data_IF_949286057763
#
_entry.id   IF_949286057763
#
_cell.length_a   1.000
_cell.length_b   1.000
_cell.length_c   1.000
_cell.angle_alpha   90.00
_cell.angle_beta   90.00
_cell.angle_gamma   90.00
#
_symmetry.space_group_name_H-M   'P 1'
#
loop_
_entity.id
_entity.type
_entity.pdbx_description
1 polymer ?
#
# COMPACT_ATOMS: atom_id res chain seq x y z
N UNK A 1 -3.53 -3.70 -19.82
CA UNK A 1 -5.05 -1.98 -19.21
C UNK A 1 -4.71 -2.54 -17.67
N UNK A 2 -3.71 -3.43 -17.19
CA UNK A 2 -4.19 -3.82 -15.44
C UNK A 2 -3.63 -2.79 -14.94
N UNK A 3 -2.47 -2.36 -15.03
CA UNK A 3 -1.88 -1.04 -14.82
C UNK A 3 -2.27 0.05 -13.96
N UNK A 4 -3.48 0.37 -14.80
CA UNK A 4 -4.09 1.51 -14.42
C UNK A 4 -4.72 1.89 -12.95
N UNK A 5 -5.38 0.93 -12.58
CA UNK A 5 -6.48 0.80 -11.01
C UNK A 5 -5.60 1.21 -10.07
N UNK A 6 -4.73 0.84 -10.13
CA UNK A 6 -4.00 0.82 -8.86
C UNK A 6 -3.51 2.34 -8.97
N UNK A 7 -3.22 3.37 -9.32
CA UNK A 7 -3.05 4.85 -9.81
C UNK A 7 -3.92 5.38 -8.82
N UNK A 8 -4.84 5.41 -8.14
CA UNK A 8 -5.71 6.14 -7.44
C UNK A 8 -5.48 5.77 -5.85
N UNK A 9 -5.18 6.71 -4.80
CA UNK A 9 -5.04 6.58 -3.46
C UNK A 9 -6.17 6.18 -2.86
N UNK A 10 -7.50 6.25 -3.31
CA UNK A 10 -8.54 5.47 -2.74
C UNK A 10 -9.05 4.27 -3.19
N UNK A 11 -8.45 3.71 -4.32
CA UNK A 11 -8.27 2.54 -5.15
C UNK A 11 -7.42 1.52 -3.82
N UNK A 12 -6.02 2.21 -3.72
CA UNK A 12 -5.38 1.13 -2.96
C UNK A 12 -5.81 1.44 -1.72
N UNK A 13 -6.26 2.03 -0.80
CA UNK A 13 -6.71 1.86 0.07
C UNK A 13 -7.50 1.02 0.65
N UNK A 14 -8.96 1.14 -0.60
CA UNK A 14 -10.06 -0.18 -0.48
C UNK A 14 -9.41 -1.70 -0.83
N UNK A 15 -8.44 -1.81 -0.99
CA UNK A 15 -7.75 -2.93 -0.86
C UNK A 15 -6.87 -3.68 0.11
N UNK A 16 -6.43 -2.30 1.22
CA UNK A 16 -5.46 -2.56 1.82
C UNK A 16 -6.52 -3.06 3.12
N UNK A 17 -5.76 -4.28 3.85
CA UNK A 17 -6.24 -5.12 5.02
C UNK A 17 -5.35 -3.75 6.00
N UNK A 18 -6.03 -4.15 7.40
CA UNK A 18 -5.27 -3.75 8.54
C UNK A 18 -3.74 -4.41 8.56
N UNK A 19 -3.57 -5.87 8.57
CA UNK A 19 -2.32 -6.39 8.19
C UNK A 19 -1.42 -6.13 7.49
N UNK A 20 -1.92 -4.58 6.01
CA UNK A 20 -1.07 -4.49 5.11
C UNK A 20 -0.07 -3.69 5.78
N UNK A 21 -0.70 -2.90 6.47
CA UNK A 21 0.36 -1.60 6.77
C UNK A 21 1.53 -1.97 7.38
N UNK A 22 1.45 -2.72 8.12
CA UNK A 22 2.63 -3.56 8.46
C UNK A 22 3.48 -4.24 7.93
N UNK A 23 3.19 -4.90 7.03
CA UNK A 23 3.90 -5.72 5.58
C UNK A 23 4.88 -3.95 4.79
N UNK A 24 3.81 -3.19 4.14
CA UNK A 24 4.61 -2.03 3.91
C UNK A 24 5.53 -1.48 4.60
N UNK A 25 5.03 -0.93 5.84
CA UNK A 25 6.27 -0.49 6.95
C UNK A 25 7.92 -1.27 6.93
N UNK A 26 7.59 -2.70 6.51
CA UNK A 26 8.75 -3.45 6.87
C UNK A 26 9.64 -3.57 5.44
N UNK A 27 8.50 -3.43 4.38
CA UNK A 27 8.97 -3.16 3.19
C UNK A 27 9.74 -1.86 2.91
N UNK A 28 9.30 -0.96 3.46
CA UNK A 28 9.83 0.28 3.66
C UNK A 28 11.03 0.53 4.16
N UNK A 29 11.52 -0.84 5.17
CA UNK A 29 13.20 -0.65 6.01
C UNK A 29 12.74 0.39 6.89
N UNK A 30 11.98 0.72 7.56
CA UNK A 30 11.58 1.75 8.80
C UNK A 30 11.81 3.31 8.49
N UNK A 31 11.94 3.33 7.00
CA UNK A 31 11.66 5.03 6.03
C UNK A 31 10.97 5.61 6.49
N UNK A 32 9.46 5.10 6.59
CA UNK A 32 8.43 5.75 7.23
C UNK A 32 7.71 5.13 8.83
N UNK A 33 7.44 5.50 9.69
CA UNK A 33 6.79 4.83 10.72
C UNK A 33 5.35 4.00 9.94
N UNK A 34 5.13 3.51 11.29
CA UNK A 34 3.46 2.66 10.39
C UNK A 34 2.55 3.89 10.44
N UNK A 35 2.21 4.66 11.37
CA UNK A 35 1.65 5.76 11.43
C UNK A 35 1.74 6.54 10.39
N UNK A 36 2.88 7.13 10.03
CA UNK A 36 3.36 8.17 8.24
C UNK A 36 2.29 6.77 7.74
N UNK A 37 3.09 5.71 7.04
CA UNK A 37 1.90 5.31 6.25
C UNK A 37 0.55 4.77 6.33
N UNK A 38 0.11 4.77 7.48
CA UNK A 38 -1.30 4.87 7.67
C UNK A 38 -1.56 6.26 7.21
N UNK A 39 -1.48 7.23 7.49
CA UNK A 39 -1.56 8.19 7.80
C UNK A 39 -1.29 8.52 5.99
N UNK A 40 -0.83 8.58 5.08
CA UNK A 40 -0.67 8.73 4.07
C UNK A 40 -1.74 8.15 3.16
N UNK A 41 -1.68 6.79 3.35
CA UNK A 41 -2.97 5.73 2.45
C UNK A 41 -4.04 6.51 2.71
N UNK A 42 -4.58 6.67 4.05
CA UNK A 42 -6.07 6.76 4.31
C UNK A 42 -6.23 8.80 4.32
N UNK A 43 -5.16 9.25 3.23
CA UNK A 43 -5.36 10.60 2.91
C UNK A 43 -5.35 11.82 3.51
N UNK A 44 -4.57 11.45 5.42
CA UNK A 44 -4.35 12.45 5.79
C UNK A 44 -3.08 13.33 5.77
N UNK A 45 -2.57 12.29 5.03
CA UNK A 45 -0.74 13.04 4.66
C UNK A 45 -0.69 13.18 3.10
N UNK A 46 -0.12 13.68 2.83
CA UNK A 46 0.65 13.64 0.85
C UNK A 46 1.48 12.14 0.88
N UNK A 47 0.93 11.37 0.09
CA UNK A 47 0.91 9.84 -0.34
C UNK A 47 2.29 9.83 -0.95
N UNK A 48 3.54 9.29 -0.30
CA UNK A 48 4.46 9.39 -1.29
C UNK A 48 5.11 8.15 -2.23
N UNK A 49 5.91 8.06 -3.28
CA UNK A 49 5.61 7.31 -4.20
C UNK A 49 6.04 5.84 -3.45
N UNK A 50 7.56 5.84 -2.54
CA UNK A 50 7.88 4.60 -1.84
C UNK A 50 6.61 3.70 -1.17
N UNK A 51 5.57 4.83 -0.48
CA UNK A 51 4.60 3.86 0.16
C UNK A 51 3.47 3.70 -0.48
N UNK A 52 3.62 4.09 -1.77
CA UNK A 52 2.32 3.91 -3.07
C UNK A 52 2.81 2.51 -3.56
N UNK A 53 4.16 2.68 -3.61
CA UNK A 53 4.80 1.58 -4.94
C UNK A 53 4.60 0.18 -3.53
N UNK A 54 4.80 0.04 -2.41
CA UNK A 54 5.09 -0.85 -1.73
C UNK A 54 3.32 -1.58 -1.29
N UNK A 55 2.50 -0.18 -1.30
CA UNK A 55 1.31 -0.70 -1.06
C UNK A 55 0.64 -1.55 -1.98
N UNK A 56 1.18 -1.22 -3.36
CA UNK A 56 1.02 -2.19 -4.86
C UNK A 56 1.22 -3.03 -4.51
N UNK A 57 2.66 -3.42 -4.32
CA UNK A 57 3.21 -4.76 -4.54
C UNK A 57 2.45 -5.64 -3.12
N UNK A 58 1.97 -5.05 -2.46
CA UNK A 58 1.43 -6.28 -1.15
C UNK A 58 0.26 -6.39 -1.74
N UNK A 59 -0.77 -5.48 -2.09
CA UNK A 59 -1.59 -5.92 -3.20
C UNK A 59 -1.58 -7.25 -3.68
N UNK A 60 -1.10 -6.36 -4.73
CA UNK A 60 -0.36 -7.18 -5.98
C UNK A 60 -0.25 -9.51 -5.62
N UNK A 61 1.13 -9.24 -4.69
CA UNK A 61 1.70 -10.22 -3.57
C UNK A 61 -0.04 -11.20 -3.47
N UNK A 62 -0.71 -10.55 -2.40
CA UNK A 62 -1.95 -11.00 -1.89
C UNK A 62 -3.05 -11.78 -2.96
N UNK A 63 -2.77 -10.91 -3.98
CA UNK A 63 -3.94 -11.64 -5.01
C UNK A 63 -3.61 -12.65 -5.87
N UNK A 64 -2.41 -12.48 -6.25
CA UNK A 64 -1.56 -13.63 -6.39
C UNK A 64 -1.61 -15.22 -5.82
N UNK A 65 -1.50 -15.09 -4.50
CA UNK A 65 -1.73 -15.58 -3.27
C UNK A 65 -2.95 -16.43 -3.36
N UNK A 66 -4.10 -15.94 -3.60
CA UNK A 66 -5.46 -16.08 -3.59
C UNK A 66 -5.89 -16.87 -5.08
N UNK A 67 -4.79 -16.39 -6.33
CA UNK A 67 -5.38 -16.96 -7.44
C UNK A 67 -4.29 -18.37 -7.66
N UNK A 68 -3.71 -19.11 -6.68
CA UNK A 68 -2.98 -19.96 -7.10
C UNK A 68 -3.93 -21.21 -6.05
#
# INVERSE_FOLDING_TARGET
MENKIYETREYIRQQLRYGDYKLIHAMLNGMYSIFTVQSQLNGKRTLKDPVKEAAIKVIRHREKLLSE
#
